data_IF_585486875859
#
_entry.id   IF_585486875859
#
_cell.length_a   1.000
_cell.length_b   1.000
_cell.length_c   1.000
_cell.angle_alpha   90.00
_cell.angle_beta   90.00
_cell.angle_gamma   90.00
#
_symmetry.space_group_name_H-M   'P 1'
#
loop_
_entity.id
_entity.type
_entity.pdbx_description
1 polymer ?
#
# COMPACT_ATOMS: atom_id res chain seq x y z
N UNK A 1 -80.10 15.47 43.35
CA UNK A 1 -81.31 13.60 43.55
C UNK A 1 -82.06 13.57 42.79
N UNK A 2 -81.71 12.40 41.61
CA UNK A 2 -82.85 11.70 41.15
C UNK A 2 -84.02 12.10 41.04
N UNK A 3 -84.16 11.69 39.59
CA UNK A 3 -83.93 10.91 38.89
C UNK A 3 -84.54 10.85 37.24
N UNK A 4 -83.51 10.12 36.30
CA UNK A 4 -83.92 9.69 34.99
C UNK A 4 -84.50 11.11 33.93
N UNK A 5 -83.51 11.17 33.02
CA UNK A 5 -84.03 10.84 31.56
C UNK A 5 -82.96 10.84 30.39
N UNK A 6 -82.57 9.74 29.97
CA UNK A 6 -82.60 9.41 28.81
C UNK A 6 -80.88 10.20 27.97
N UNK A 7 -79.81 9.53 28.08
CA UNK A 7 -79.14 9.17 27.03
C UNK A 7 -78.37 7.98 27.33
N UNK A 8 -79.03 7.16 27.83
CA UNK A 8 -78.46 5.44 27.45
C UNK A 8 -78.88 5.35 26.13
N UNK A 9 -78.28 4.64 25.18
CA UNK A 9 -78.89 3.95 24.22
C UNK A 9 -78.23 4.61 22.69
N UNK A 10 -77.23 4.35 22.38
CA UNK A 10 -75.53 3.33 22.25
C UNK A 10 -74.51 3.54 21.70
N UNK A 11 -74.03 3.13 22.25
CA UNK A 11 -72.38 3.05 22.24
C UNK A 11 -71.78 2.21 22.84
N UNK A 12 -71.99 1.29 23.40
CA UNK A 12 -70.51 0.21 23.57
C UNK A 12 -69.52 0.30 23.22
N UNK A 13 -68.62 0.92 23.41
CA UNK A 13 -67.30 1.02 23.47
C UNK A 13 -66.61 -0.10 23.61
N UNK A 14 -66.69 -1.46 22.95
CA UNK A 14 -66.04 -2.73 23.14
C UNK A 14 -64.65 -2.33 23.26
N UNK A 15 -64.17 -3.60 23.72
CA UNK A 15 -62.63 -3.80 24.34
C UNK A 15 -61.90 -3.58 22.97
N UNK A 16 -62.34 -3.88 22.18
CA UNK A 16 -61.49 -3.94 20.39
C UNK A 16 -61.47 -2.04 20.34
N UNK A 17 -62.49 -1.50 20.14
CA UNK A 17 -61.98 -0.13 20.09
C UNK A 17 -61.21 1.03 20.91
N UNK A 18 -60.79 0.13 22.08
CA UNK A 18 -59.22 1.14 23.08
C UNK A 18 -58.11 0.50 22.29
N UNK A 19 -58.32 -1.10 22.08
CA UNK A 19 -57.29 -1.70 21.55
C UNK A 19 -57.00 -0.88 19.76
N UNK A 20 -57.85 -1.30 19.22
CA UNK A 20 -57.37 -0.51 18.25
C UNK A 20 -56.77 0.94 18.14
N UNK A 21 -57.39 1.60 18.96
CA UNK A 21 -56.70 3.24 19.25
C UNK A 21 -55.28 3.15 19.60
N UNK A 22 -54.92 2.19 20.99
CA UNK A 22 -53.55 2.00 21.23
C UNK A 22 -52.95 1.67 19.90
N UNK A 23 -53.45 0.51 19.44
CA UNK A 23 -52.73 -0.04 18.08
C UNK A 23 -52.73 0.97 16.97
N UNK A 24 -53.68 1.41 16.63
CA UNK A 24 -53.07 2.54 16.13
C UNK A 24 -51.89 4.24 16.02
N UNK A 25 -52.49 4.49 17.44
CA UNK A 25 -51.11 5.36 17.69
C UNK A 25 -49.78 4.56 18.14
N UNK A 26 -49.52 3.20 18.12
CA UNK A 26 -48.33 2.48 18.39
C UNK A 26 -47.75 2.32 17.04
N UNK A 27 -48.88 2.36 16.03
CA UNK A 27 -48.26 1.96 14.30
C UNK A 27 -48.19 3.71 13.67
N UNK A 28 -48.36 4.44 14.53
CA UNK A 28 -48.06 5.97 13.73
C UNK A 28 -47.32 6.62 14.53
N UNK A 29 -46.92 5.91 16.10
CA UNK A 29 -45.77 6.31 16.42
C UNK A 29 -44.55 5.59 16.04
N UNK A 30 -44.53 4.16 15.99
CA UNK A 30 -43.74 3.51 15.14
C UNK A 30 -43.23 3.80 13.32
N UNK A 31 -44.31 4.35 12.69
CA UNK A 31 -44.15 5.14 11.20
C UNK A 31 -42.98 6.16 11.57
N UNK A 32 -43.63 6.74 12.40
CA UNK A 32 -43.01 8.19 13.03
C UNK A 32 -41.52 8.04 13.30
N UNK A 33 -41.01 7.43 13.92
CA UNK A 33 -40.04 6.87 14.64
C UNK A 33 -39.01 6.27 13.26
N UNK A 34 -39.51 5.58 12.54
CA UNK A 34 -39.01 4.67 11.42
C UNK A 34 -38.66 5.78 10.46
N UNK A 35 -39.73 6.89 10.17
CA UNK A 35 -39.35 7.47 9.48
C UNK A 35 -38.47 8.98 9.96
N UNK A 36 -38.59 8.96 11.11
CA UNK A 36 -37.40 9.89 11.72
C UNK A 36 -36.73 9.37 11.64
N UNK A 37 -36.06 8.07 11.95
CA UNK A 37 -34.66 7.23 11.81
C UNK A 37 -33.94 6.81 10.23
N UNK A 38 -35.34 6.66 9.25
CA UNK A 38 -34.83 6.86 7.73
C UNK A 38 -34.37 8.34 7.74
N UNK A 39 -35.14 9.47 8.13
CA UNK A 39 -34.96 10.98 7.58
C UNK A 39 -33.66 11.21 8.69
N UNK A 40 -33.19 10.88 9.69
CA UNK A 40 -31.67 10.73 10.58
C UNK A 40 -30.25 10.24 9.74
N UNK A 41 -31.23 9.01 9.70
CA UNK A 41 -30.19 8.34 8.58
C UNK A 41 -29.40 8.76 7.14
N UNK A 42 -31.00 9.47 6.73
CA UNK A 42 -30.57 10.10 5.47
C UNK A 42 -30.10 11.51 5.34
N UNK A 43 -30.18 12.18 6.60
CA UNK A 43 -29.73 13.57 6.89
C UNK A 43 -27.97 12.98 7.29
N UNK A 44 -27.92 12.05 7.64
CA UNK A 44 -26.35 11.81 8.22
C UNK A 44 -25.65 11.37 6.55
N UNK A 45 -26.22 10.47 6.27
CA UNK A 45 -25.67 10.58 4.81
C UNK A 45 -26.00 11.22 3.69
N UNK A 46 -26.53 11.97 3.73
CA UNK A 46 -26.04 13.72 3.25
C UNK A 46 -25.53 14.62 3.49
N UNK A 47 -25.62 14.46 4.86
CA UNK A 47 -24.08 15.42 5.29
C UNK A 47 -22.93 15.06 5.22
N UNK A 48 -22.49 13.48 5.63
CA UNK A 48 -21.34 12.45 4.79
C UNK A 48 -20.95 12.93 3.68
N UNK A 49 -22.38 12.67 2.32
CA UNK A 49 -22.07 12.96 1.17
C UNK A 49 -21.92 14.64 0.70
N UNK A 50 -22.30 15.21 1.68
CA UNK A 50 -21.86 16.55 1.74
C UNK A 50 -20.53 17.22 2.03
N UNK A 51 -20.35 16.68 3.17
CA UNK A 51 -18.70 16.90 3.24
C UNK A 51 -17.80 16.28 2.53
N UNK A 52 -17.89 15.24 1.43
CA UNK A 52 -17.38 14.94 0.44
C UNK A 52 -17.21 15.57 -0.74
N UNK A 53 -18.36 16.12 -0.51
CA UNK A 53 -18.74 17.61 -2.21
C UNK A 53 -18.14 18.86 -2.02
N UNK A 54 -18.23 19.37 -0.76
CA UNK A 54 -17.65 20.38 -0.11
C UNK A 54 -16.28 20.33 0.68
N UNK A 55 -15.18 19.34 0.00
CA UNK A 55 -13.58 19.66 0.25
C UNK A 55 -13.03 19.78 1.37
N UNK A 56 -13.98 19.15 2.89
CA UNK A 56 -13.18 19.91 4.47
C UNK A 56 -12.99 18.18 4.32
N UNK A 57 -11.42 17.61 4.24
CA UNK A 57 -10.77 16.87 4.72
C UNK A 57 -10.03 16.81 5.86
N UNK A 58 -9.53 16.61 7.09
CA UNK A 58 -8.53 17.01 7.64
C UNK A 58 -7.15 17.06 7.24
N UNK A 59 -6.53 17.56 7.56
CA UNK A 59 -4.72 17.56 7.40
C UNK A 59 -4.79 16.55 5.58
N UNK A 60 -4.40 17.14 4.43
CA UNK A 60 -3.77 16.57 3.32
C UNK A 60 -2.92 15.84 3.66
N UNK A 61 -3.02 14.70 3.61
CA UNK A 61 -1.85 13.47 3.28
C UNK A 61 -1.81 13.45 2.42
N UNK A 62 -1.16 14.17 1.40
CA UNK A 62 -0.65 14.34 0.43
C UNK A 62 -0.47 12.65 -0.26
N UNK A 63 -1.45 11.70 -0.64
CA UNK A 63 -1.13 10.81 -1.35
C UNK A 63 -0.23 10.76 -2.24
N UNK A 64 0.74 10.45 -1.90
CA UNK A 64 2.48 10.19 -2.82
C UNK A 64 1.79 9.47 -3.72
N UNK A 65 1.21 9.50 -5.10
CA UNK A 65 1.06 9.35 -6.17
C UNK A 65 2.61 8.28 -6.63
N UNK A 66 2.73 6.93 -6.71
CA UNK A 66 3.78 6.94 -6.95
C UNK A 66 4.02 6.94 -8.42
N UNK A 67 4.69 7.30 -9.23
CA UNK A 67 5.23 7.78 -10.45
C UNK A 67 5.35 7.16 -11.57
N UNK A 68 5.71 5.48 -10.66
CA UNK A 68 6.84 4.57 -11.77
C UNK A 68 6.09 3.19 -10.67
N UNK A 69 5.63 2.08 -11.46
CA UNK A 69 5.23 0.62 -11.32
C UNK A 69 6.53 0.27 -10.72
N UNK A 70 6.09 -0.43 -9.06
CA UNK A 70 7.13 -1.37 -8.98
C UNK A 70 7.33 -2.79 -9.01
N UNK A 71 8.30 -3.57 -9.09
CA UNK A 71 8.36 -4.78 -9.15
C UNK A 71 8.92 -5.80 -8.15
N UNK A 72 8.25 -6.54 -7.90
CA UNK A 72 8.88 -7.12 -6.61
C UNK A 72 9.79 -8.01 -6.75
N UNK A 73 11.39 -8.20 -6.72
CA UNK A 73 12.55 -8.91 -6.58
C UNK A 73 13.20 -8.98 -5.68
N UNK A 74 14.23 -10.21 -5.75
CA UNK A 74 14.97 -10.69 -4.67
C UNK A 74 16.39 -10.71 -5.03
N UNK A 75 17.16 -10.10 -5.97
CA UNK A 75 18.16 -9.94 -6.70
C UNK A 75 19.20 -9.07 -5.48
N UNK A 76 20.18 -9.76 -5.41
CA UNK A 76 21.44 -9.27 -4.68
C UNK A 76 21.75 -7.57 -5.20
N UNK A 77 22.28 -6.62 -4.56
CA UNK A 77 22.64 -5.83 -4.74
C UNK A 77 23.87 -5.09 -3.99
N UNK A 78 25.36 -4.65 -4.71
CA UNK A 78 26.07 -3.96 -3.71
C UNK A 78 25.77 -2.53 -3.15
N UNK A 79 26.01 -2.12 -2.24
CA UNK A 79 25.31 -0.79 -1.81
C UNK A 79 27.08 -0.20 -0.97
N UNK A 80 27.04 0.96 -1.77
CA UNK A 80 28.72 1.45 -1.35
C UNK A 80 27.98 3.03 -1.01
N UNK A 81 28.61 3.02 0.65
CA UNK A 81 28.59 4.59 1.13
C UNK A 81 29.08 5.49 0.06
N UNK A 82 29.12 6.64 0.21
CA UNK A 82 29.71 7.31 -0.32
C UNK A 82 30.32 8.23 0.75
N UNK A 83 31.78 8.05 0.41
CA UNK A 83 32.68 8.65 1.41
C UNK A 83 32.39 10.01 2.12
N UNK A 84 31.53 9.40 3.24
CA UNK A 84 31.43 10.31 4.19
C UNK A 84 31.05 9.40 5.77
N UNK A 85 32.17 9.89 6.24
CA UNK A 85 32.40 9.31 8.10
C UNK A 85 31.68 9.55 8.84
N UNK A 86 30.22 10.29 8.94
CA UNK A 86 29.01 10.75 9.46
C UNK A 86 27.73 10.06 9.89
N UNK A 87 27.46 9.09 9.27
CA UNK A 87 26.32 8.22 9.32
C UNK A 87 26.26 6.70 8.93
N UNK A 88 27.08 6.04 9.31
CA UNK A 88 26.54 4.45 9.96
C UNK A 88 26.55 4.35 11.12
N UNK A 89 25.49 4.28 11.79
CA UNK A 89 25.65 4.72 13.35
C UNK A 89 26.30 3.31 13.92
N UNK A 90 27.34 2.81 13.46
CA UNK A 90 27.79 1.70 13.85
C UNK A 90 29.61 1.70 12.93
N UNK A 91 30.43 2.61 13.70
CA UNK A 91 31.92 2.40 13.19
C UNK A 91 32.36 1.03 12.78
N UNK A 92 31.72 0.27 11.55
CA UNK A 92 32.78 -0.92 11.11
C UNK A 92 32.42 -0.04 9.37
N UNK A 93 33.65 0.18 8.97
CA UNK A 93 33.88 0.80 8.01
C UNK A 93 33.31 0.92 6.39
N UNK A 94 33.76 1.84 5.76
CA UNK A 94 33.77 2.59 4.40
C UNK A 94 33.30 1.50 3.52
N UNK A 95 33.08 0.16 3.56
CA UNK A 95 33.20 -1.52 3.16
C UNK A 95 31.50 -1.47 2.46
N UNK A 96 31.69 -2.07 1.31
CA UNK A 96 30.87 -2.39 0.48
C UNK A 96 30.02 -3.48 1.07
N UNK A 97 28.37 -3.12 0.85
CA UNK A 97 27.46 -4.07 1.87
C UNK A 97 26.58 -4.90 0.69
N UNK A 98 26.63 -6.73 0.90
CA UNK A 98 25.78 -7.01 -0.35
C UNK A 98 24.87 -6.78 0.65
N UNK A 99 23.43 -7.00 -0.32
CA UNK A 99 22.20 -7.01 0.42
C UNK A 99 20.85 -7.08 -0.43
N UNK A 100 19.85 -7.34 0.02
CA UNK A 100 18.41 -8.12 -0.37
C UNK A 100 17.81 -6.87 -1.39
N UNK A 101 17.49 -7.05 -2.32
CA UNK A 101 16.70 -6.21 -2.84
C UNK A 101 15.36 -6.44 -3.28
N UNK A 102 14.34 -6.33 -2.31
CA UNK A 102 12.59 -6.02 -2.61
C UNK A 102 12.39 -6.04 -2.81
N UNK A 103 12.45 -4.77 -4.16
CA UNK A 103 11.44 -4.19 -5.54
C UNK A 103 12.42 -3.30 -6.14
N UNK A 104 12.15 -3.05 -7.01
CA UNK A 104 12.59 -2.14 -8.08
C UNK A 104 11.80 -1.29 -9.12
N UNK A 105 11.82 -0.02 -9.43
CA UNK A 105 11.20 0.49 -10.51
C UNK A 105 11.91 1.64 -11.34
N UNK A 106 11.63 2.35 -12.18
CA UNK A 106 12.17 3.28 -13.21
C UNK A 106 12.86 4.57 -11.81
N UNK A 107 11.95 4.72 -10.58
CA UNK A 107 12.00 5.69 -9.95
C UNK A 107 13.46 5.04 -8.69
N UNK A 108 13.76 4.16 -8.48
CA UNK A 108 14.69 3.53 -7.38
C UNK A 108 13.78 2.54 -7.03
N UNK A 109 14.93 1.61 -6.05
CA UNK A 109 14.80 0.00 -5.62
C UNK A 109 14.64 0.62 -4.13
N UNK A 110 13.95 -0.97 -3.49
CA UNK A 110 14.16 -0.92 -1.62
C UNK A 110 14.93 -1.93 -1.64
N UNK A 111 15.59 -1.61 -0.44
CA UNK A 111 16.17 -3.01 -0.16
C UNK A 111 16.02 -3.34 1.64
N UNK A 112 16.60 -4.85 2.03
CA UNK A 112 16.49 -5.01 3.11
C UNK A 112 17.85 -4.74 3.94
N UNK A 113 18.40 -4.23 5.09
CA UNK A 113 19.29 -3.55 5.81
C UNK A 113 19.34 -4.66 7.08
N UNK A 114 20.31 -4.90 7.45
CA UNK A 114 20.43 -5.05 9.72
C UNK A 114 20.45 -3.89 9.94
N UNK A 115 20.89 -2.33 9.16
CA UNK A 115 21.28 -1.46 9.98
C UNK A 115 20.70 -0.50 9.44
N UNK A 116 20.50 1.00 10.07
CA UNK A 116 19.88 1.73 9.64
C UNK A 116 20.61 3.05 8.91
N UNK A 117 19.45 3.46 7.64
CA UNK A 117 20.45 4.00 6.95
C UNK A 117 19.69 5.79 7.16
N UNK A 118 20.77 6.57 7.14
CA UNK A 118 20.01 8.04 7.38
C UNK A 118 19.71 8.76 5.97
N UNK A 119 18.67 9.10 6.17
CA UNK A 119 17.86 9.90 5.23
C UNK A 119 18.47 11.23 4.29
N UNK A 120 17.90 11.40 3.08
CA UNK A 120 18.84 12.35 1.73
C UNK A 120 20.30 11.86 1.96
N UNK A 121 21.03 11.06 2.23
CA UNK A 121 22.23 10.29 2.27
C UNK A 121 22.53 10.08 0.56
N UNK A 122 23.28 10.40 -0.09
CA UNK A 122 23.57 9.48 -1.21
C UNK A 122 24.31 8.33 -0.96
N UNK A 123 24.09 7.39 -1.70
CA UNK A 123 24.82 6.32 -1.81
C UNK A 123 24.96 5.65 -3.10
N UNK A 124 25.66 4.37 -3.73
CA UNK A 124 26.15 4.35 -4.88
C UNK A 124 25.63 2.57 -4.52
N UNK A 125 24.75 2.29 -5.79
CA UNK A 125 24.20 1.08 -5.68
C UNK A 125 24.64 0.33 -6.91
N UNK A 126 25.26 -0.86 -6.71
CA UNK A 126 25.27 -1.42 -7.85
C UNK A 126 24.57 -2.82 -8.12
N UNK A 127 24.30 -3.45 -9.46
CA UNK A 127 23.68 -5.18 -9.50
C UNK A 127 24.53 -5.76 -10.62
N UNK A 128 25.66 -6.13 -10.27
CA UNK A 128 26.39 -6.62 -11.04
C UNK A 128 25.76 -8.31 -12.05
N UNK A 129 24.26 -8.86 -11.22
CA UNK A 129 23.96 -9.76 -11.79
C UNK A 129 22.78 -9.42 -13.43
N UNK A 130 22.95 -8.37 -13.38
CA UNK A 130 22.42 -7.85 -15.00
C UNK A 130 23.68 -7.44 -16.23
N UNK A 131 23.37 -7.26 -17.08
CA UNK A 131 24.09 -7.38 -18.45
C UNK A 131 23.99 -5.87 -19.45
N UNK A 132 24.66 -5.01 -19.59
CA UNK A 132 25.58 -4.62 -18.35
C UNK A 132 25.53 -4.38 -17.38
N UNK A 133 26.44 -4.39 -16.17
CA UNK A 133 26.24 -4.34 -15.09
C UNK A 133 25.65 -2.90 -14.49
N UNK A 134 24.86 -2.55 -13.92
CA UNK A 134 24.14 -1.47 -13.26
C UNK A 134 24.49 -0.80 -12.31
N UNK A 135 24.98 0.32 -12.67
CA UNK A 135 25.74 1.00 -11.29
C UNK A 135 24.66 2.58 -11.60
N UNK A 136 24.22 2.93 -10.36
CA UNK A 136 23.77 4.55 -10.14
C UNK A 136 24.01 4.99 -8.55
N UNK A 137 24.30 6.05 -8.70
CA UNK A 137 23.77 6.97 -7.34
C UNK A 137 22.34 7.26 -7.11
N UNK A 138 21.99 7.20 -5.89
CA UNK A 138 20.63 7.15 -5.27
C UNK A 138 20.28 7.77 -4.19
N UNK A 139 19.73 8.72 -3.71
CA UNK A 139 19.42 9.14 -2.68
C UNK A 139 18.50 8.38 -1.62
N UNK A 140 18.76 8.13 -0.12
CA UNK A 140 17.94 7.45 0.82
C UNK A 140 16.48 8.24 1.23
N UNK A 141 15.68 7.87 0.31
CA UNK A 141 14.55 8.72 0.23
C UNK A 141 13.76 8.19 1.41
N UNK A 142 14.14 6.85 2.05
CA UNK A 142 13.10 6.71 3.54
C UNK A 142 13.96 5.79 4.56
N UNK A 143 13.94 5.40 5.32
CA UNK A 143 14.61 3.73 5.86
C UNK A 143 13.03 3.76 7.31
N UNK A 144 12.71 2.68 7.46
CA UNK A 144 12.04 2.27 8.04
C UNK A 144 12.05 0.71 9.54
N UNK A 145 11.92 0.87 10.09
CA UNK A 145 12.19 -0.16 11.19
C UNK A 145 10.96 -1.57 10.25
N UNK A 146 11.52 -2.81 10.68
CA UNK A 146 10.62 -4.07 10.00
C UNK A 146 11.29 -5.11 11.08
N UNK A 147 10.40 -5.06 11.84
CA UNK A 147 11.18 -6.37 12.76
C UNK A 147 12.82 -5.81 13.40
N UNK A 148 13.16 -7.18 12.81
CA UNK A 148 14.79 -7.21 13.14
C UNK A 148 15.33 -6.50 11.95
N UNK A 149 15.46 -5.86 11.30
CA UNK A 149 15.37 -5.25 10.18
C UNK A 149 15.10 -3.48 9.85
N UNK A 150 15.80 -3.59 8.81
CA UNK A 150 15.41 -2.17 8.58
C UNK A 150 14.69 -2.25 6.89
N UNK A 151 13.84 -1.77 6.56
CA UNK A 151 13.34 -1.40 4.91
C UNK A 151 14.06 -0.02 4.50
N UNK A 152 14.84 -0.13 3.46
CA UNK A 152 15.96 1.14 2.85
C UNK A 152 15.19 1.66 1.37
N UNK A 153 14.75 2.69 1.43
CA UNK A 153 14.00 3.15 0.25
C UNK A 153 14.90 4.23 -0.68
N UNK A 154 15.16 3.74 -1.65
CA UNK A 154 16.66 4.63 -2.55
C UNK A 154 15.81 5.43 -3.85
N UNK A 155 15.96 6.71 -4.10
CA UNK A 155 15.67 7.16 -5.00
C UNK A 155 16.95 7.30 -6.30
N UNK A 156 16.89 6.96 -7.87
CA UNK A 156 17.86 7.29 -8.42
C UNK A 156 18.70 8.48 -8.24
N UNK A 157 19.26 9.26 -8.38
CA UNK A 157 19.52 10.53 -8.71
C UNK A 157 19.87 10.74 -10.08
N UNK A 158 20.54 9.83 -10.89
CA UNK A 158 20.68 9.68 -12.37
C UNK A 158 19.46 9.88 -13.31
N UNK A 159 19.20 10.54 -14.35
CA UNK A 159 18.45 10.89 -15.70
C UNK A 159 18.31 9.77 -16.55
N UNK A 160 19.61 9.26 -16.68
CA UNK A 160 19.47 8.01 -17.90
C UNK A 160 18.48 7.54 -17.50
N UNK A 161 17.59 7.36 -18.44
CA UNK A 161 16.26 6.86 -17.99
C UNK A 161 16.33 5.53 -19.31
N UNK A 162 16.96 5.04 -20.10
CA UNK A 162 17.33 4.07 -20.88
C UNK A 162 18.05 2.71 -20.29
N UNK A 163 19.08 3.47 -19.57
CA UNK A 163 19.73 2.35 -18.78
C UNK A 163 18.85 1.92 -17.59
N UNK A 164 18.36 2.91 -16.96
CA UNK A 164 17.54 2.00 -15.88
C UNK A 164 16.33 1.44 -16.53
N UNK A 165 15.83 1.56 -17.71
CA UNK A 165 14.59 0.95 -18.59
C UNK A 165 15.57 -0.75 -18.37
N UNK A 166 16.56 -0.59 -18.88
CA UNK A 166 17.08 -2.07 -19.24
C UNK A 166 17.45 -2.74 -18.48
N UNK A 167 17.51 -2.23 -17.13
CA UNK A 167 17.97 -2.79 -16.01
C UNK A 167 16.68 -3.47 -15.35
N UNK A 168 15.13 -2.86 -15.28
CA UNK A 168 14.43 -2.69 -15.24
C UNK A 168 14.00 -4.36 -15.94
N UNK A 169 14.16 -4.02 -17.04
CA UNK A 169 13.54 -5.29 -18.06
C UNK A 169 14.56 -6.36 -17.46
N UNK A 170 16.08 -6.21 -17.54
CA UNK A 170 16.61 -7.80 -17.10
C UNK A 170 16.43 -7.97 -16.15
N UNK A 171 16.35 -7.32 -14.24
CA UNK A 171 15.79 -7.92 -13.32
C UNK A 171 14.51 -8.65 -14.02
N UNK A 172 13.24 -8.22 -14.59
CA UNK A 172 11.98 -9.06 -14.81
C UNK A 172 12.73 -10.46 -15.49
N UNK A 173 13.22 -10.19 -16.26
CA UNK A 173 13.68 -11.91 -16.68
C UNK A 173 14.11 -12.82 -16.24
N UNK A 174 15.22 -12.25 -15.15
CA UNK A 174 15.88 -12.93 -14.21
C UNK A 174 14.79 -13.58 -13.57
N UNK A 175 13.93 -12.80 -12.68
CA UNK A 175 12.45 -13.53 -12.17
C UNK A 175 11.64 -14.22 -12.94
N UNK A 176 11.70 -14.22 -14.16
CA UNK A 176 10.70 -14.94 -15.20
C UNK A 176 11.40 -16.24 -15.13
N UNK A 177 12.70 -16.14 -15.79
CA UNK A 177 13.51 -17.79 -16.03
C UNK A 177 13.08 -18.49 -14.21
N UNK A 178 13.77 -18.01 -13.26
CA UNK A 178 13.27 -18.52 -12.09
C UNK A 178 12.12 -19.07 -11.83
N UNK A 179 10.78 -18.65 -12.46
CA UNK A 179 9.73 -19.16 -12.28
C UNK A 179 9.58 -20.00 -12.83
N UNK A 180 9.86 -20.38 -14.12
CA UNK A 180 9.69 -20.94 -15.31
C UNK A 180 10.80 -22.20 -15.10
N UNK A 181 11.98 -21.98 -14.68
CA UNK A 181 12.77 -23.28 -14.15
C UNK A 181 12.00 -24.17 -13.04
N UNK A 182 11.75 -23.54 -12.03
CA UNK A 182 10.36 -24.13 -11.19
C UNK A 182 9.36 -24.76 -12.06
N UNK A 183 8.76 -24.50 -13.12
CA UNK A 183 7.18 -24.93 -13.58
C UNK A 183 7.64 -25.77 -14.58
N UNK A 184 9.32 -25.96 -15.07
CA UNK A 184 9.68 -27.20 -16.19
C UNK A 184 10.61 -27.99 -15.48
N UNK A 185 11.29 -27.56 -14.43
CA UNK A 185 12.38 -28.61 -13.74
C UNK A 185 11.80 -28.91 -12.51
N UNK A 186 10.73 -28.08 -11.63
CA UNK A 186 10.99 -28.17 -10.61
C UNK A 186 11.85 -28.11 -9.78
N UNK A 187 13.14 -27.26 -10.27
CA UNK A 187 14.26 -26.89 -9.39
C UNK A 187 14.09 -25.35 -8.85
N UNK A 188 14.23 -25.46 -7.47
CA UNK A 188 13.69 -24.28 -6.88
C UNK A 188 15.67 -23.55 -6.81
N UNK A 189 15.69 -22.42 -7.44
CA UNK A 189 16.60 -21.37 -8.27
C UNK A 189 16.56 -20.38 -6.93
N UNK A 190 17.98 -20.24 -6.35
CA UNK A 190 18.03 -18.90 -5.75
C UNK A 190 18.32 -17.53 -7.02
N UNK A 191 18.21 -16.65 -6.18
CA UNK A 191 18.15 -15.56 -7.09
C UNK A 191 19.09 -15.29 -7.23
N UNK A 192 20.50 -15.01 -6.78
CA UNK A 192 21.37 -14.99 -7.51
C UNK A 192 22.01 -16.22 -8.40
N UNK A 193 21.73 -17.34 -7.87
CA UNK A 193 21.80 -18.74 -8.90
C UNK A 193 20.77 -18.86 -10.09
N UNK A 194 19.53 -17.96 -10.07
CA UNK A 194 18.71 -17.51 -11.18
C UNK A 194 19.47 -16.42 -12.46
N UNK A 195 20.07 -15.79 -11.52
CA UNK A 195 20.77 -14.25 -12.26
C UNK A 195 22.40 -14.93 -12.92
N UNK A 196 22.84 -15.75 -12.12
CA UNK A 196 24.20 -15.92 -13.06
C UNK A 196 23.79 -17.23 -13.89
N UNK A 197 22.80 -18.05 -13.89
CA UNK A 197 22.51 -18.74 -14.83
C UNK A 197 22.20 -18.06 -16.36
N UNK A 198 21.21 -16.87 -15.98
CA UNK A 198 20.52 -16.42 -17.29
C UNK A 198 22.00 -15.80 -17.50
N UNK A 199 22.22 -15.12 -16.89
CA UNK A 199 23.63 -14.40 -17.53
C UNK A 199 24.99 -15.42 -18.73
N UNK A 200 24.76 -16.47 -17.98
CA UNK A 200 25.62 -17.29 -18.47
C UNK A 200 25.18 -17.58 -19.96
N UNK A 201 23.68 -17.96 -19.88
CA UNK A 201 22.84 -18.27 -20.98
C UNK A 201 22.54 -16.95 -21.98
N UNK A 202 22.12 -15.99 -21.99
CA UNK A 202 21.50 -15.09 -22.14
C UNK A 202 21.99 -14.07 -22.52
N UNK A 203 23.06 -13.61 -21.58
CA UNK A 203 23.90 -12.53 -21.17
C UNK A 203 24.86 -11.42 -22.82
N UNK A 204 24.89 -12.26 -23.61
CA UNK A 204 25.13 -12.38 -25.05
C UNK A 204 24.75 -11.46 -25.75
N UNK A 205 23.05 -11.66 -25.57
CA UNK A 205 21.75 -11.60 -26.48
C UNK A 205 21.18 -10.19 -26.28
N UNK A 206 21.85 -9.47 -25.04
CA UNK A 206 21.11 -8.20 -24.96
C UNK A 206 21.57 -7.16 -25.81
N UNK A 207 20.59 -6.71 -25.90
CA UNK A 207 21.04 -4.99 -26.69
C UNK A 207 22.15 -3.88 -25.75
N UNK A 208 23.08 -3.49 -26.77
CA UNK A 208 24.31 -2.70 -26.31
C UNK A 208 23.70 -1.30 -25.81
#
# INVERSE_FOLDING_TARGET
MDKLRLFFINNVWTADSIIISVVLIGVIFAVTLFSNSIVSNGNEAMEYSMQWINGHSPQQSEKIMRHYIRHPVDIPIEVIPENNPLTLTHGVDDDMTIEKMENVSFGGLMFQSAIPYTQNKVIRVKISSVSPEFEAAATVSWCRKAGKYYLVGLEFTDKDSEFKIRMVEQVCYIMHYRKHILATEGRELGSDEAAREWIAQYGASFPK
#
